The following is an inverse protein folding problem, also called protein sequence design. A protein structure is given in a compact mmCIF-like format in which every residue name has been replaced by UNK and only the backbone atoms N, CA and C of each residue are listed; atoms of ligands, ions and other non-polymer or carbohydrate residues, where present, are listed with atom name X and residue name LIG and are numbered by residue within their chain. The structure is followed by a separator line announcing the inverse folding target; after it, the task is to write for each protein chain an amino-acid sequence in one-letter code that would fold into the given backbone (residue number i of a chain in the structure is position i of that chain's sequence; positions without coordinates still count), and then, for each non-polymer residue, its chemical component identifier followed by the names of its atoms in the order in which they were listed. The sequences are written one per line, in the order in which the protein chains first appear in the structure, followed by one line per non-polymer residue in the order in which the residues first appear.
data_IF_124162154798
#
_entry.id   IF_124162154798
#
_cell.length_a   1.000
_cell.length_b   1.000
_cell.length_c   1.000
_cell.angle_alpha   90.00
_cell.angle_beta   90.00
_cell.angle_gamma   90.00
#
_symmetry.space_group_name_H-M   'P 1'
#
loop_
_entity.id
_entity.type
_entity.pdbx_description
1 polymer ?
#
# COMPACT_ATOMS: atom_id res chain seq x y z
N UNK A 1 -1.30 -6.37 33.17
CA UNK A 1 -0.27 -5.36 32.52
C UNK A 1 0.36 -6.33 31.09
N UNK A 2 -0.28 -5.90 29.81
CA UNK A 2 -0.16 -6.80 28.62
C UNK A 2 0.36 -5.63 27.59
N UNK A 3 0.27 -4.18 27.47
CA UNK A 3 0.29 -3.33 27.00
C UNK A 3 1.83 -2.94 26.74
N UNK A 4 2.44 -3.17 25.99
CA UNK A 4 4.26 -2.74 25.82
C UNK A 4 4.22 -2.10 24.40
N UNK A 5 5.24 -0.92 24.41
CA UNK A 5 5.75 -1.05 23.25
C UNK A 5 7.54 -1.39 23.28
N UNK A 6 7.18 -2.48 22.04
CA UNK A 6 8.34 -2.58 21.51
C UNK A 6 9.58 -1.87 21.10
N UNK A 7 10.49 -1.37 21.36
CA UNK A 7 11.73 -0.47 20.83
C UNK A 7 12.79 -1.23 20.08
N UNK A 8 13.43 -0.74 18.78
CA UNK A 8 14.56 -1.53 18.10
C UNK A 8 15.62 -1.33 19.20
N UNK A 9 16.59 -1.43 19.23
CA UNK A 9 18.04 -1.06 20.35
C UNK A 9 18.36 0.27 19.57
N UNK A 10 18.31 0.42 18.22
CA UNK A 10 18.71 1.63 17.34
C UNK A 10 17.85 3.01 17.74
N UNK A 11 16.41 3.03 17.99
CA UNK A 11 15.61 3.55 18.35
C UNK A 11 15.96 4.00 19.90
N UNK A 12 16.03 3.27 21.24
CA UNK A 12 15.85 3.59 22.28
C UNK A 12 16.58 4.73 22.69
N UNK A 13 17.85 5.32 22.19
CA UNK A 13 18.08 6.41 22.49
C UNK A 13 16.81 7.88 22.15
N UNK A 14 16.62 7.37 20.98
CA UNK A 14 15.23 8.30 20.49
C UNK A 14 14.35 8.46 21.38
N UNK A 15 13.68 7.39 22.11
CA UNK A 15 12.74 7.49 22.72
C UNK A 15 12.65 8.27 23.91
N UNK A 16 11.65 8.98 24.10
CA UNK A 16 11.92 10.34 24.81
C UNK A 16 11.19 10.32 26.70
N UNK A 17 10.43 9.56 25.91
CA UNK A 17 8.95 9.40 27.24
C UNK A 17 8.37 8.49 26.41
N UNK A 18 7.20 7.66 27.73
CA UNK A 18 6.56 6.67 27.51
C UNK A 18 5.89 7.02 28.31
N UNK A 19 3.79 7.03 28.28
CA UNK A 19 3.36 7.44 29.43
C UNK A 19 2.22 6.47 28.75
N UNK A 20 1.92 6.29 30.39
CA UNK A 20 0.18 5.37 30.26
C UNK A 20 -0.99 6.03 30.51
N UNK A 21 -1.77 6.33 29.41
CA UNK A 21 -2.79 7.41 29.46
C UNK A 21 -4.58 6.54 30.16
N UNK A 22 -4.58 6.84 31.42
CA UNK A 22 -5.63 6.44 31.92
C UNK A 22 -6.70 7.00 31.83
N UNK A 23 -8.15 6.71 31.63
CA UNK A 23 -9.27 6.84 31.49
C UNK A 23 -9.88 7.70 29.91
N UNK A 24 -8.97 7.24 28.87
CA UNK A 24 -9.32 7.41 27.65
C UNK A 24 -10.32 5.82 27.42
N UNK A 25 -9.98 5.10 28.11
CA UNK A 25 -11.06 4.14 27.94
C UNK A 25 -12.20 3.87 28.03
N UNK A 26 -12.80 4.32 26.95
CA UNK A 26 -14.70 4.60 27.14
C UNK A 26 -15.01 2.85 27.11
N UNK A 27 -14.28 2.26 26.56
CA UNK A 27 -15.02 0.74 26.15
C UNK A 27 -14.23 -1.00 26.48
N UNK A 28 -12.84 -0.42 27.00
CA UNK A 28 -12.00 -1.22 27.34
C UNK A 28 -11.21 -1.46 28.77
N UNK A 29 -10.82 -2.68 29.25
CA UNK A 29 -10.00 -2.83 30.59
C UNK A 29 -8.48 -2.44 30.25
N UNK A 30 -8.26 -2.24 28.83
CA UNK A 30 -6.89 -1.79 28.32
C UNK A 30 -5.77 -0.63 28.23
N UNK A 31 -5.31 -0.17 28.84
CA UNK A 31 -4.36 1.16 29.21
C UNK A 31 -3.86 1.54 28.16
N UNK A 32 -3.75 2.68 27.83
CA UNK A 32 -3.32 3.47 26.50
C UNK A 32 -1.74 3.54 27.01
N UNK A 33 -0.67 2.59 26.33
CA UNK A 33 0.70 3.42 26.06
C UNK A 33 1.13 3.63 25.02
N UNK A 34 1.58 5.28 25.50
CA UNK A 34 2.12 6.02 24.24
C UNK A 34 3.78 6.50 24.46
N UNK A 35 4.04 6.53 23.67
CA UNK A 35 5.82 6.89 23.92
C UNK A 35 5.78 7.92 22.58
N UNK A 36 7.01 8.95 22.97
CA UNK A 36 7.29 9.62 22.21
C UNK A 36 8.27 9.86 21.94
N UNK A 37 9.30 9.67 20.60
CA UNK A 37 10.05 9.41 19.71
C UNK A 37 10.37 10.72 19.18
N UNK A 38 12.08 10.80 19.72
CA UNK A 38 13.08 12.14 18.97
C UNK A 38 13.46 11.88 17.72
N UNK A 39 12.64 11.84 16.51
CA UNK A 39 12.75 12.13 15.69
C UNK A 39 13.58 13.20 14.95
N UNK A 40 15.35 13.35 14.52
CA UNK A 40 15.62 14.07 14.11
C UNK A 40 14.70 14.53 12.83
N UNK A 41 14.70 15.78 12.52
CA UNK A 41 13.52 15.57 11.01
C UNK A 41 13.59 14.84 10.14
N UNK A 42 12.55 13.83 10.17
CA UNK A 42 12.64 12.83 9.27
C UNK A 42 12.72 13.70 8.14
N UNK A 43 14.18 13.97 7.50
CA UNK A 43 13.80 14.59 6.00
C UNK A 43 12.89 13.55 5.46
N UNK A 44 11.49 13.73 4.86
CA UNK A 44 10.42 12.92 4.52
C UNK A 44 11.22 11.91 4.17
N UNK A 45 11.53 10.41 4.41
CA UNK A 45 12.15 9.50 4.18
C UNK A 45 11.75 9.06 2.46
N UNK A 46 12.10 10.29 1.82
CA UNK A 46 11.66 10.21 0.57
C UNK A 46 12.23 8.82 0.17
N UNK A 47 10.78 7.76 0.01
CA UNK A 47 10.83 7.03 -1.14
C UNK A 47 11.16 7.68 -2.45
N UNK A 48 12.24 8.25 -2.59
CA UNK A 48 12.65 8.46 -4.22
C UNK A 48 13.13 7.43 -4.88
N UNK A 49 12.96 6.14 -4.11
CA UNK A 49 12.20 5.22 -5.49
C UNK A 49 10.60 5.24 -4.96
N UNK A 50 10.41 5.72 -6.16
CA UNK A 50 8.91 5.42 -6.64
C UNK A 50 8.83 4.05 -6.82
N UNK A 51 8.93 3.62 -5.76
CA UNK A 51 8.28 1.97 -6.39
C UNK A 51 7.11 2.27 -6.24
N UNK A 52 6.32 1.93 -7.65
CA UNK A 52 5.01 1.64 -8.33
C UNK A 52 5.26 0.18 -7.53
N UNK A 53 4.39 0.03 -6.33
CA UNK A 53 3.54 -0.98 -5.91
C UNK A 53 3.24 -1.82 -6.65
N UNK A 54 4.23 -2.74 -7.27
CA UNK A 54 3.21 -3.76 -8.76
C UNK A 54 2.24 -4.18 -7.27
N UNK A 55 0.80 -4.46 -7.70
CA UNK A 55 0.06 -5.93 -7.13
C UNK A 55 -0.39 -6.77 -8.34
N UNK A 56 -0.41 -8.00 -8.21
CA UNK A 56 -0.51 -8.80 -8.92
C UNK A 56 -2.06 -8.76 -9.51
N UNK A 57 -2.82 -8.54 -10.76
CA UNK A 57 -4.09 -8.57 -10.89
C UNK A 57 -4.81 -9.27 -10.35
N UNK A 58 -6.12 -8.65 -9.68
CA UNK A 58 -6.49 -10.62 -8.57
C UNK A 58 -7.80 -10.73 -9.92
N UNK A 59 -7.75 -10.34 -10.87
CA UNK A 59 -8.47 -10.93 -12.06
C UNK A 59 -8.21 -12.12 -12.83
N UNK A 60 -8.83 -12.81 -11.96
CA UNK A 60 -8.83 -14.48 -12.33
C UNK A 60 -10.46 -14.81 -13.58
N UNK A 61 -10.65 -13.43 -13.76
CA UNK A 61 -12.46 -13.43 -14.75
C UNK A 61 -12.23 -14.35 -15.99
N UNK A 62 -11.37 -14.06 -16.42
CA UNK A 62 -11.45 -15.22 -18.05
C UNK A 62 -11.11 -16.60 -17.53
N UNK A 63 -11.65 -17.34 -18.32
CA UNK A 63 -11.75 -18.39 -18.37
C UNK A 63 -10.22 -19.56 -18.55
N UNK A 64 -9.98 -18.72 -19.08
CA UNK A 64 -8.37 -18.88 -19.96
C UNK A 64 -7.50 -19.07 -18.61
N UNK A 65 -7.53 -17.95 -18.22
CA UNK A 65 -6.20 -17.37 -16.68
C UNK A 65 -6.90 -18.46 -15.67
N UNK A 66 -8.20 -19.04 -15.06
CA UNK A 66 -8.22 -19.68 -14.46
C UNK A 66 -7.90 -21.09 -14.30
N UNK A 67 -7.43 -21.41 -15.58
CA UNK A 67 -7.58 -22.89 -16.07
C UNK A 67 -5.36 -22.67 -16.32
N UNK A 68 -5.20 -21.48 -16.42
CA UNK A 68 -3.70 -21.35 -16.56
C UNK A 68 -2.46 -21.62 -15.23
N UNK A 69 -3.39 -20.90 -14.55
CA UNK A 69 -2.95 -20.76 -13.43
C UNK A 69 -2.31 -21.46 -11.98
N UNK A 70 -3.53 -22.63 -12.21
CA UNK A 70 -2.94 -23.89 -11.17
C UNK A 70 -1.94 -25.03 -12.17
N UNK A 71 -1.85 -24.67 -13.56
CA UNK A 71 -1.02 -25.48 -14.47
C UNK A 71 0.45 -25.28 -13.63
N UNK A 72 0.23 -24.08 -14.25
CA UNK A 72 1.54 -22.76 -13.82
C UNK A 72 2.11 -23.23 -12.88
N UNK A 73 1.30 -23.51 -11.15
CA UNK A 73 2.03 -23.75 -9.92
C UNK A 73 2.47 -25.03 -9.92
N UNK A 74 1.49 -26.59 -10.73
CA UNK A 74 2.00 -27.78 -10.68
C UNK A 74 3.49 -28.17 -11.51
N UNK A 75 3.22 -27.24 -12.73
CA UNK A 75 5.01 -27.05 -13.48
C UNK A 75 5.73 -26.67 -12.62
N UNK A 76 5.75 -25.47 -11.28
CA UNK A 76 6.41 -24.68 -11.04
C UNK A 76 7.17 -25.89 -10.08
N UNK A 77 6.21 -26.10 -9.01
CA UNK A 77 6.49 -26.93 -8.19
C UNK A 77 7.54 -28.33 -8.35
N UNK A 78 7.49 -28.79 -9.52
CA UNK A 78 8.20 -30.18 -10.20
C UNK A 78 9.59 -29.65 -9.82
N UNK A 79 9.89 -28.48 -10.21
CA UNK A 79 11.11 -28.14 -10.39
C UNK A 79 11.55 -27.50 -9.01
N UNK A 80 10.84 -27.63 -7.57
CA UNK A 80 11.54 -27.00 -6.48
C UNK A 80 12.21 -28.27 -5.90
N UNK A 81 13.48 -27.95 -6.27
CA UNK A 81 14.42 -29.17 -5.53
C UNK A 81 14.32 -29.36 -4.00
N UNK A 82 14.07 -30.58 -3.44
CA UNK A 82 13.70 -31.60 -2.66
C UNK A 82 15.15 -31.07 -1.65
N UNK A 83 15.22 -30.12 -0.93
CA UNK A 83 16.65 -29.57 -0.06
C UNK A 83 16.24 -29.75 1.69
N UNK A 84 16.07 -31.50 1.96
CA UNK A 84 15.91 -31.41 2.99
C UNK A 84 16.72 -31.04 4.64
N UNK A 85 16.97 -29.47 4.37
CA UNK A 85 17.94 -28.99 5.49
C UNK A 85 17.34 -27.72 5.94
N UNK A 86 16.61 -27.20 5.86
CA UNK A 86 15.93 -25.70 5.59
C UNK A 86 14.40 -25.68 5.25
N UNK A 87 13.55 -25.26 6.47
CA UNK A 87 11.90 -25.48 6.13
C UNK A 87 11.62 -23.65 5.71
N UNK A 88 12.69 -22.79 6.15
CA UNK A 88 12.81 -21.42 5.88
C UNK A 88 12.70 -21.20 4.72
N UNK A 89 13.75 -21.71 4.06
CA UNK A 89 14.17 -21.50 2.01
C UNK A 89 13.59 -22.20 1.28
N UNK A 90 12.26 -23.63 1.97
CA UNK A 90 11.62 -24.28 1.09
C UNK A 90 10.33 -23.40 0.74
N UNK A 91 10.22 -22.80 1.91
CA UNK A 91 8.93 -21.94 2.49
C UNK A 91 8.65 -20.55 1.29
N UNK A 92 10.33 -19.73 1.69
CA UNK A 92 10.65 -18.69 0.65
C UNK A 92 10.47 -19.64 -1.15
N UNK A 93 11.04 -20.89 -1.53
CA UNK A 93 10.58 -21.37 -2.70
C UNK A 93 9.45 -21.20 -3.07
N UNK A 94 8.04 -21.69 -2.28
CA UNK A 94 6.90 -21.63 -2.83
C UNK A 94 6.55 -20.91 -2.76
N UNK A 95 6.21 -19.62 -1.86
CA UNK A 95 5.91 -18.23 -1.96
C UNK A 95 6.48 -18.04 -3.43
N UNK A 96 7.50 -18.10 -3.78
CA UNK A 96 7.95 -17.17 -5.08
C UNK A 96 7.22 -18.08 -6.07
N UNK A 97 7.32 -19.19 -6.39
CA UNK A 97 6.45 -19.94 -7.34
C UNK A 97 5.27 -19.49 -7.72
N UNK A 98 4.48 -19.25 -6.08
CA UNK A 98 3.41 -18.96 -6.23
C UNK A 98 2.75 -17.26 -7.02
N UNK A 99 3.73 -16.45 -6.56
CA UNK A 99 3.70 -15.37 -6.40
C UNK A 99 4.49 -14.68 -8.14
N UNK A 100 5.03 -15.86 -9.05
CA UNK A 100 5.75 -15.70 -10.17
C UNK A 100 4.47 -16.60 -10.91
N UNK A 101 4.02 -17.88 -10.76
CA UNK A 101 2.60 -18.02 -11.45
C UNK A 101 1.62 -17.09 -11.91
N UNK A 102 1.19 -16.84 -10.56
CA UNK A 102 0.33 -15.33 -10.50
C UNK A 102 0.43 -14.16 -11.38
N UNK A 103 2.13 -13.85 -11.27
CA UNK A 103 2.34 -12.46 -12.60
C UNK A 103 2.31 -13.23 -14.11
N UNK A 104 2.75 -14.23 -13.97
CA UNK A 104 2.50 -15.11 -15.71
C UNK A 104 0.84 -14.71 -16.07
N UNK A 105 0.40 -15.57 -15.13
CA UNK A 105 -1.20 -16.24 -15.16
C UNK A 105 -1.60 -14.21 -15.21
N UNK A 106 -1.93 -13.58 -14.48
CA UNK A 106 -2.77 -12.29 -14.26
C UNK A 106 -1.80 -11.11 -14.55
N UNK A 107 -1.09 -10.87 -14.53
CA UNK A 107 -0.10 -9.67 -15.33
C UNK A 107 0.19 -8.84 -13.70
N UNK A 108 0.77 -7.97 -13.62
CA UNK A 108 1.10 -6.70 -12.29
C UNK A 108 -0.37 -5.54 -12.85
N UNK A 109 -0.72 -4.82 -11.99
CA UNK A 109 -1.69 -3.62 -12.00
C UNK A 109 -0.52 -2.45 -11.32
N UNK A 110 -0.30 -1.70 -11.46
CA UNK A 110 0.09 -0.50 -10.67
C UNK A 110 -0.37 -0.01 -9.67
N UNK A 111 -0.47 0.05 -8.26
CA UNK A 111 -0.54 0.76 -7.54
C UNK A 111 -0.13 1.99 -7.30
N UNK A 112 -0.41 2.95 -7.85
CA UNK A 112 -0.08 4.32 -7.40
C UNK A 112 -1.57 5.18 -6.97
N UNK A 113 -1.09 6.09 -6.44
CA UNK A 113 -1.95 7.73 -6.36
C UNK A 113 -2.82 7.76 -8.09
N UNK A 114 -4.29 7.89 -8.50
CA UNK A 114 -4.51 7.74 -9.60
C UNK A 114 -3.51 9.54 -10.08
N UNK A 115 -3.57 9.22 -11.82
CA UNK A 115 -2.65 9.97 -12.97
C UNK A 115 -2.73 11.42 -11.93
N UNK A 116 -3.98 12.05 -11.99
CA UNK A 116 -3.71 13.41 -11.60
C UNK A 116 -4.14 13.73 -10.04
N UNK A 117 -3.73 13.01 -9.04
CA UNK A 117 -3.56 13.68 -7.64
C UNK A 117 -2.01 13.80 -7.96
N UNK A 118 -0.69 13.28 -8.69
CA UNK A 118 0.37 13.07 -9.07
C UNK A 118 0.24 14.59 -9.53
N UNK A 119 -0.35 15.14 -10.40
CA UNK A 119 -0.64 16.78 -10.93
C UNK A 119 -1.34 17.46 -9.76
N UNK A 120 -2.09 17.27 -9.52
CA UNK A 120 -2.56 18.20 -8.30
C UNK A 120 -1.41 18.64 -7.19
N UNK A 121 -1.06 17.23 -6.65
CA UNK A 121 0.17 17.64 -5.92
C UNK A 121 1.37 18.16 -6.06
N UNK A 122 1.78 18.01 -7.19
CA UNK A 122 2.71 18.65 -8.05
C UNK A 122 2.84 20.32 -8.23
N UNK A 123 1.57 20.85 -8.76
CA UNK A 123 1.06 22.51 -8.71
C UNK A 123 0.80 22.78 -7.27
N UNK A 124 0.35 22.08 -6.50
CA UNK A 124 0.02 22.74 -5.26
C UNK A 124 1.55 22.58 -4.60
N UNK A 125 2.36 22.31 -4.94
CA UNK A 125 3.41 22.31 -4.30
C UNK A 125 4.23 23.39 -5.18
N UNK A 126 4.01 24.06 -5.97
CA UNK A 126 4.60 24.97 -6.81
C UNK A 126 4.30 26.28 -6.49
N UNK A 127 2.56 26.07 -6.08
CA UNK A 127 2.25 27.40 -5.31
C UNK A 127 2.25 27.64 -3.92
N UNK A 128 2.86 26.74 -3.23
CA UNK A 128 3.14 26.60 -1.99
C UNK A 128 4.52 27.37 -1.84
N UNK A 129 5.71 27.57 -3.00
CA UNK A 129 6.58 27.72 -3.07
C UNK A 129 6.61 29.54 -3.72
N UNK A 130 6.00 29.71 -4.29
CA UNK A 130 5.60 31.04 -4.67
C UNK A 130 4.13 32.51 -4.86
N UNK A 131 3.62 31.51 -4.15
CA UNK A 131 2.48 32.39 -3.83
C UNK A 131 1.98 33.00 -5.00
N UNK A 132 2.33 32.78 -6.40
CA UNK A 132 1.21 33.57 -7.71
C UNK A 132 -0.10 33.02 -7.66
N UNK A 133 -0.25 34.29 -8.07
CA UNK A 133 -2.19 33.76 -8.22
C UNK A 133 -2.27 32.87 -9.40
N UNK A 134 -1.40 32.60 -10.58
CA UNK A 134 -1.29 32.09 -12.01
C UNK A 134 -1.28 30.20 -11.12
N UNK A 135 -0.18 30.15 -10.05
CA UNK A 135 -0.32 29.10 -10.11
C UNK A 135 -1.23 28.49 -9.03
N UNK A 136 -2.21 29.18 -8.35
CA UNK A 136 -3.55 28.85 -7.63
C UNK A 136 -4.54 28.13 -8.52
N UNK A 137 -4.65 29.34 -9.51
CA UNK A 137 -5.57 29.02 -10.54
C UNK A 137 -5.39 27.12 -11.17
N UNK A 138 -3.83 26.73 -11.57
CA UNK A 138 -3.92 25.59 -12.06
C UNK A 138 -4.30 24.82 -10.76
N UNK A 139 -4.17 24.68 -9.53
CA UNK A 139 -4.23 23.57 -8.40
C UNK A 139 -5.80 23.68 -8.77
N UNK A 140 -6.20 24.94 -8.53
CA UNK A 140 -7.93 24.45 -8.53
C UNK A 140 -8.60 23.76 -9.65
N UNK A 141 -8.28 24.02 -10.87
CA UNK A 141 -8.28 23.20 -12.40
C UNK A 141 -8.19 21.99 -12.03
N UNK A 142 -6.86 21.87 -11.41
CA UNK A 142 -6.15 19.98 -11.58
C UNK A 142 -7.36 19.59 -10.73
N UNK A 143 -7.83 20.24 -8.95
CA UNK A 143 -8.40 19.31 -8.36
C UNK A 143 -9.64 19.39 -9.12
N UNK A 144 -10.58 19.96 -9.70
CA UNK A 144 -11.65 19.64 -10.54
C UNK A 144 -11.61 18.61 -11.44
N UNK A 145 -10.60 18.41 -12.39
CA UNK A 145 -10.36 17.52 -12.71
C UNK A 145 -10.32 16.09 -12.15
N UNK A 146 -9.60 16.02 -10.84
CA UNK A 146 -9.67 15.39 -10.12
C UNK A 146 -11.25 14.61 -9.77
N UNK A 147 -11.73 15.71 -9.35
CA UNK A 147 -13.20 15.75 -8.88
C UNK A 147 -14.40 14.63 -9.65
N UNK A 148 -14.25 15.03 -10.94
CA UNK A 148 -14.69 14.37 -12.45
C UNK A 148 -14.51 12.71 -12.63
N UNK A 149 -13.56 12.88 -12.17
CA UNK A 149 -12.65 11.31 -12.04
C UNK A 149 -13.69 10.58 -10.93
N UNK A 150 -13.58 10.87 -9.84
CA UNK A 150 -14.18 10.49 -8.73
C UNK A 150 -15.58 10.39 -8.97
N UNK A 151 -16.44 11.07 -9.38
CA UNK A 151 -17.65 11.67 -9.53
C UNK A 151 -17.94 10.38 -10.94
N UNK A 152 -17.10 10.04 -11.93
CA UNK A 152 -17.10 9.43 -13.11
C UNK A 152 -16.90 7.34 -12.19
N UNK A 153 -16.14 7.68 -11.39
CA UNK A 153 -15.62 6.17 -10.82
C UNK A 153 -17.14 5.85 -10.15
N UNK A 154 -17.51 7.05 -8.84
CA UNK A 154 -18.87 6.51 -8.21
C UNK A 154 -20.31 6.00 -9.10
N UNK A 155 -20.40 7.11 -10.16
CA UNK A 155 -21.31 6.56 -11.21
C UNK A 155 -20.89 5.18 -11.90
N UNK A 156 -19.89 4.58 -12.19
CA UNK A 156 -19.29 3.33 -12.08
C UNK A 156 -19.90 2.37 -11.95
N UNK A 157 -19.62 2.74 -10.07
CA UNK A 157 -20.07 1.57 -9.25
C UNK A 157 -21.88 1.48 -8.79
N UNK A 158 -22.63 2.66 -8.88
CA UNK A 158 -23.82 2.63 -9.23
C UNK A 158 -24.28 2.06 -10.23
N UNK A 159 -23.94 2.26 -11.60
CA UNK A 159 -24.33 1.31 -12.64
C UNK A 159 -24.23 0.02 -12.63
N UNK A 160 -22.83 -0.28 -12.26
CA UNK A 160 -22.12 -1.70 -11.77
C UNK A 160 -23.06 -2.45 -10.76
N UNK A 161 -23.87 -2.19 -9.81
CA UNK A 161 -24.72 -2.55 -8.86
C UNK A 161 -26.37 -2.78 -9.49
N UNK A 162 -26.50 -1.70 -10.04
CA UNK A 162 -27.71 -1.75 -11.07
C UNK A 162 -27.65 -3.11 -11.99
N UNK A 163 -26.72 -3.53 -12.64
CA UNK A 163 -26.58 -4.52 -13.24
C UNK A 163 -26.60 -6.37 -12.80
N UNK A 164 -26.15 -5.97 -11.38
CA UNK A 164 -26.38 -7.45 -10.40
C UNK A 164 -27.41 -7.51 -9.47
N UNK A 165 -28.25 -6.72 -9.75
CA UNK A 165 -29.75 -6.84 -8.79
C UNK A 165 -30.67 -7.13 -10.32
#
# INVERSE_FOLDING_TARGET
MIDLIIVSSDLRRSLEDVRVKIGVELSTDHHLVAGTLRCKKCSTIRRSGGRSSQRIRWALCSVDTSAKFPNSIVTWFEHIPVMTTDVETEWQLFKCGIFEAAAECCGFKRVGPPLGVKEKKAVFKKWLGNEEVSTSARYVEAARRQQKHWEAEADFWEKFGELLD
#
